data_IF_888094943711
#
_entry.id   IF_888094943711
#
_cell.length_a   1.000
_cell.length_b   1.000
_cell.length_c   1.000
_cell.angle_alpha   90.00
_cell.angle_beta   90.00
_cell.angle_gamma   90.00
#
_symmetry.space_group_name_H-M   'P 1'
#
loop_
_entity.id
_entity.type
_entity.pdbx_description
1 polymer ?
2 polymer ?
3 water ?
#
# COMPACT_ATOMS: atom_id res chain seq x y z
N UNK A 1 -20.23 -6.02 -14.98
CA UNK A 1 -19.19 -4.96 -14.95
C UNK A 1 -19.14 -4.34 -13.55
N UNK A 2 -18.14 -4.71 -12.75
CA UNK A 2 -17.93 -4.24 -11.36
C UNK A 2 -17.33 -2.83 -11.40
N UNK A 3 -18.01 -1.82 -10.85
CA UNK A 3 -17.59 -0.41 -10.99
C UNK A 3 -16.46 -0.13 -10.00
N UNK A 4 -15.27 0.05 -10.54
CA UNK A 4 -14.08 0.35 -9.71
C UNK A 4 -13.57 1.75 -10.06
N UNK A 5 -12.96 2.44 -9.10
CA UNK A 5 -12.42 3.80 -9.32
C UNK A 5 -11.15 3.67 -10.16
N UNK A 6 -10.97 4.63 -11.07
CA UNK A 6 -9.78 4.76 -11.95
C UNK A 6 -8.67 5.50 -11.20
N UNK A 7 -7.67 4.77 -10.71
CA UNK A 7 -6.58 5.34 -9.89
C UNK A 7 -5.29 5.36 -10.70
N UNK A 8 -4.50 6.40 -10.45
CA UNK A 8 -3.13 6.54 -10.98
C UNK A 8 -2.20 6.84 -9.81
N UNK A 9 -1.04 6.24 -9.81
CA UNK A 9 0.01 6.57 -8.81
C UNK A 9 0.42 8.04 -9.02
N UNK A 10 0.70 8.73 -7.92
CA UNK A 10 1.08 10.17 -7.88
C UNK A 10 2.60 10.25 -7.86
N UNK A 11 3.26 10.57 -8.99
CA UNK A 11 4.71 10.59 -9.05
C UNK A 11 5.39 11.55 -8.06
N UNK A 12 4.69 12.62 -7.69
CA UNK A 12 5.11 13.67 -6.72
C UNK A 12 5.24 13.04 -5.33
N UNK A 13 4.52 11.95 -5.04
CA UNK A 13 4.60 11.28 -3.71
C UNK A 13 5.67 10.19 -3.68
N UNK A 14 6.08 9.64 -4.82
CA UNK A 14 6.85 8.38 -4.88
C UNK A 14 8.25 8.57 -4.30
N UNK A 15 8.64 7.70 -3.37
CA UNK A 15 10.06 7.51 -3.01
C UNK A 15 10.91 7.42 -4.28
N UNK A 16 12.06 8.13 -4.34
CA UNK A 16 12.86 8.14 -5.57
C UNK A 16 13.51 6.80 -5.94
N UNK A 17 13.50 5.81 -5.04
CA UNK A 17 14.03 4.47 -5.35
C UNK A 17 12.97 3.66 -6.12
N UNK A 18 11.70 4.06 -6.03
CA UNK A 18 10.59 3.31 -6.67
C UNK A 18 10.63 3.54 -8.18
N UNK A 19 10.34 2.48 -8.93
CA UNK A 19 10.13 2.57 -10.40
C UNK A 19 8.64 2.39 -10.63
N UNK A 20 8.03 3.44 -11.15
CA UNK A 20 6.61 3.45 -11.54
C UNK A 20 6.52 3.07 -13.01
N UNK A 21 5.56 2.23 -13.36
CA UNK A 21 5.30 1.84 -14.77
C UNK A 21 4.89 3.10 -15.53
N UNK A 22 4.99 3.05 -16.86
CA UNK A 22 4.77 4.27 -17.69
C UNK A 22 3.29 4.66 -17.70
N UNK A 23 2.40 3.71 -17.38
CA UNK A 23 0.95 3.95 -17.22
C UNK A 23 0.61 4.42 -15.80
N UNK A 24 1.62 4.52 -14.92
CA UNK A 24 1.44 4.94 -13.49
C UNK A 24 0.43 4.03 -12.78
N UNK A 25 0.40 2.74 -13.10
CA UNK A 25 -0.50 1.77 -12.42
C UNK A 25 0.29 0.77 -11.59
N UNK A 26 1.59 0.64 -11.83
CA UNK A 26 2.42 -0.40 -11.19
C UNK A 26 3.64 0.23 -10.50
N UNK A 27 4.11 -0.43 -9.45
CA UNK A 27 5.28 0.05 -8.67
C UNK A 27 6.16 -1.12 -8.27
N UNK A 28 7.46 -0.92 -8.39
CA UNK A 28 8.49 -1.88 -7.89
C UNK A 28 9.64 -1.06 -7.33
N UNK A 29 10.53 -1.72 -6.61
CA UNK A 29 11.72 -1.04 -6.05
C UNK A 29 12.87 -1.22 -7.04
N UNK A 30 13.50 -0.12 -7.42
CA UNK A 30 14.71 -0.11 -8.25
C UNK A 30 15.97 -0.45 -7.46
N UNK A 31 17.09 -0.58 -8.17
CA UNK A 31 18.43 -0.87 -7.60
C UNK A 31 19.04 0.42 -7.04
N UNK A 32 18.58 1.59 -7.49
CA UNK A 32 19.16 2.91 -7.15
C UNK A 32 18.12 4.02 -7.23
N UNK A 33 18.38 5.14 -6.56
CA UNK A 33 17.50 6.32 -6.50
C UNK A 33 17.56 7.10 -7.82
N UNK A 34 16.43 7.68 -8.20
CA UNK A 34 16.29 8.65 -9.30
C UNK A 34 16.48 10.05 -8.71
N UNK A 35 16.87 11.01 -9.56
CA UNK A 35 16.89 12.45 -9.23
C UNK A 35 15.51 13.03 -9.57
N UNK A 36 14.65 13.17 -8.57
CA UNK A 36 13.27 13.68 -8.71
C UNK A 36 13.19 15.02 -8.00
N UNK A 37 12.34 15.95 -8.47
CA UNK A 37 12.16 17.24 -7.78
C UNK A 37 11.71 17.03 -6.33
N UNK A 38 12.53 17.46 -5.36
CA UNK A 38 12.11 17.67 -3.95
C UNK A 38 10.68 18.24 -3.96
N UNK A 39 9.72 17.56 -3.32
CA UNK A 39 8.29 17.94 -3.25
C UNK A 39 7.82 17.67 -1.83
N UNK A 40 7.02 18.54 -1.17
CA UNK A 40 6.61 18.30 0.21
C UNK A 40 5.87 16.96 0.39
N UNK A 41 5.18 16.49 -0.66
CA UNK A 41 4.29 15.30 -0.60
C UNK A 41 5.12 14.03 -0.81
N UNK A 42 6.40 14.15 -1.21
CA UNK A 42 7.26 12.98 -1.52
C UNK A 42 7.72 12.26 -0.26
N UNK A 43 7.51 10.94 -0.20
CA UNK A 43 8.10 10.05 0.83
C UNK A 43 9.59 10.00 0.58
N UNK A 44 10.39 10.66 1.41
CA UNK A 44 11.83 10.79 1.08
C UNK A 44 12.65 9.60 1.61
N UNK A 45 12.15 8.77 2.54
CA UNK A 45 12.93 7.59 3.00
C UNK A 45 12.09 6.32 2.99
N UNK A 46 10.87 6.32 3.49
CA UNK A 46 9.99 5.12 3.35
C UNK A 46 9.65 4.88 1.87
N UNK A 47 9.57 3.61 1.47
CA UNK A 47 9.42 3.15 0.06
C UNK A 47 7.95 3.20 -0.37
N UNK A 48 7.32 4.36 -0.26
CA UNK A 48 5.85 4.48 -0.43
C UNK A 48 5.51 5.39 -1.61
N UNK A 49 4.29 5.20 -2.09
CA UNK A 49 3.65 6.05 -3.13
C UNK A 49 2.15 5.99 -2.87
N UNK A 50 1.47 7.12 -3.08
CA UNK A 50 -0.01 7.21 -2.97
C UNK A 50 -0.60 7.29 -4.39
N UNK A 51 -1.87 6.96 -4.53
CA UNK A 51 -2.65 7.37 -5.71
C UNK A 51 -2.80 8.90 -5.71
N UNK A 52 -3.07 9.49 -6.88
CA UNK A 52 -3.25 10.96 -6.98
C UNK A 52 -4.62 11.37 -6.44
N UNK A 53 -5.54 10.41 -6.28
CA UNK A 53 -6.94 10.63 -5.85
C UNK A 53 -7.10 10.14 -4.41
N UNK A 54 -7.67 10.98 -3.56
CA UNK A 54 -8.10 10.62 -2.20
C UNK A 54 -9.60 10.75 -2.03
N UNK A 55 -10.13 10.14 -0.98
CA UNK A 55 -11.59 10.00 -0.74
C UNK A 55 -11.97 10.55 0.63
N UNK A 56 -13.06 11.34 0.63
CA UNK A 56 -13.63 12.01 1.83
C UNK A 56 -14.95 11.37 2.25
N UNK A 57 -15.65 10.71 1.33
CA UNK A 57 -16.98 10.12 1.57
C UNK A 57 -17.21 8.96 0.60
N UNK A 58 -18.23 8.18 0.87
CA UNK A 58 -18.80 7.15 -0.01
C UNK A 58 -18.01 5.85 0.01
N UNK A 59 -18.31 5.00 -0.97
CA UNK A 59 -17.78 3.62 -1.07
C UNK A 59 -16.99 3.52 -2.37
N UNK A 60 -15.79 2.94 -2.33
CA UNK A 60 -14.82 2.93 -3.46
C UNK A 60 -14.13 1.58 -3.48
N UNK A 61 -14.11 0.95 -4.64
CA UNK A 61 -13.40 -0.34 -4.84
C UNK A 61 -12.27 -0.15 -5.83
N UNK A 62 -11.16 -0.82 -5.56
CA UNK A 62 -10.12 -0.99 -6.59
C UNK A 62 -9.45 -2.33 -6.36
N UNK A 63 -8.65 -2.76 -7.31
CA UNK A 63 -7.97 -4.06 -7.20
C UNK A 63 -6.47 -3.85 -7.28
N UNK A 64 -5.74 -4.73 -6.61
CA UNK A 64 -4.26 -4.69 -6.60
C UNK A 64 -3.74 -6.07 -6.96
N UNK A 65 -3.06 -6.18 -8.08
CA UNK A 65 -2.34 -7.40 -8.49
C UNK A 65 -1.03 -7.42 -7.72
N UNK A 66 -0.70 -8.54 -7.11
CA UNK A 66 0.42 -8.59 -6.15
C UNK A 66 1.47 -9.58 -6.61
N UNK A 67 2.74 -9.22 -6.44
CA UNK A 67 3.84 -10.17 -6.66
C UNK A 67 3.82 -11.35 -5.71
N UNK A 68 4.43 -12.46 -6.12
CA UNK A 68 4.53 -13.66 -5.25
C UNK A 68 5.63 -13.51 -4.20
N UNK A 69 6.60 -12.63 -4.44
CA UNK A 69 7.79 -12.43 -3.56
C UNK A 69 7.56 -11.36 -2.49
N UNK A 70 8.26 -11.52 -1.36
CA UNK A 70 8.17 -10.61 -0.20
C UNK A 70 8.46 -9.15 -0.62
N UNK A 71 7.92 -8.20 0.13
CA UNK A 71 8.40 -6.82 0.13
C UNK A 71 7.32 -5.79 -0.11
N UNK A 72 6.09 -6.20 -0.37
CA UNK A 72 5.00 -5.24 -0.67
C UNK A 72 4.07 -5.09 0.53
N UNK A 73 3.48 -3.92 0.61
CA UNK A 73 2.32 -3.68 1.49
C UNK A 73 1.44 -2.67 0.77
N UNK A 74 0.14 -2.71 1.05
CA UNK A 74 -0.76 -1.74 0.39
C UNK A 74 -2.04 -1.65 1.20
N UNK A 75 -2.73 -0.54 1.01
CA UNK A 75 -4.02 -0.29 1.65
C UNK A 75 -4.40 1.14 1.47
N UNK A 76 -4.69 1.81 2.56
CA UNK A 76 -4.98 3.25 2.52
C UNK A 76 -4.18 3.98 3.60
N UNK A 77 -4.01 5.27 3.39
CA UNK A 77 -3.31 6.16 4.33
C UNK A 77 -4.17 7.42 4.51
N UNK A 78 -4.21 7.95 5.72
CA UNK A 78 -4.75 9.31 5.95
C UNK A 78 -3.85 10.34 5.27
N UNK A 79 -4.45 11.40 4.72
CA UNK A 79 -3.70 12.44 3.99
C UNK A 79 -2.50 12.95 4.83
N UNK A 80 -2.69 13.10 6.15
CA UNK A 80 -1.64 13.62 7.08
C UNK A 80 -0.53 12.60 7.36
N UNK A 81 -0.53 11.43 6.70
CA UNK A 81 0.59 10.47 6.80
C UNK A 81 1.90 11.22 6.57
N UNK A 82 2.86 11.03 7.46
CA UNK A 82 4.13 11.81 7.41
C UNK A 82 4.97 11.36 6.23
N UNK A 83 5.54 12.32 5.54
CA UNK A 83 6.29 12.06 4.28
C UNK A 83 7.79 12.05 4.51
N UNK A 84 8.29 12.82 5.50
CA UNK A 84 9.74 13.13 5.61
C UNK A 84 10.38 12.35 6.76
N UNK A 85 11.55 11.81 6.50
CA UNK A 85 12.30 11.02 7.48
C UNK A 85 11.76 9.60 7.55
N UNK A 86 12.44 8.76 8.33
CA UNK A 86 11.95 7.37 8.57
C UNK A 86 10.71 7.45 9.46
N UNK A 87 9.62 6.82 9.04
CA UNK A 87 8.37 6.79 9.84
C UNK A 87 8.04 5.32 10.07
N UNK A 88 7.36 5.01 11.20
CA UNK A 88 6.77 3.69 11.39
C UNK A 88 5.67 3.38 10.36
N UNK A 89 5.56 2.12 9.97
CA UNK A 89 4.48 1.62 9.07
C UNK A 89 3.42 0.99 9.96
N UNK A 90 2.59 1.84 10.57
CA UNK A 90 1.59 1.41 11.60
C UNK A 90 0.31 2.21 11.52
N UNK A 91 -0.79 1.64 12.05
CA UNK A 91 -2.06 2.37 12.15
C UNK A 91 -1.95 3.69 12.91
N UNK A 92 -1.06 3.79 13.91
CA UNK A 92 -0.86 5.06 14.66
C UNK A 92 -0.38 6.16 13.72
N UNK A 93 0.38 5.79 12.68
CA UNK A 93 0.91 6.74 11.66
C UNK A 93 -0.11 6.95 10.52
N UNK A 94 -1.30 6.39 10.65
CA UNK A 94 -2.38 6.59 9.68
C UNK A 94 -2.21 5.73 8.45
N UNK A 95 -1.64 4.54 8.62
CA UNK A 95 -1.48 3.55 7.52
C UNK A 95 -2.29 2.31 7.92
N UNK A 96 -3.15 1.85 7.01
CA UNK A 96 -4.01 0.67 7.20
C UNK A 96 -3.78 -0.24 5.99
N UNK A 97 -3.01 -1.30 6.20
CA UNK A 97 -2.38 -2.04 5.10
C UNK A 97 -2.33 -3.54 5.38
N UNK A 98 -2.24 -4.30 4.30
CA UNK A 98 -1.83 -5.71 4.38
C UNK A 98 -0.47 -5.84 3.69
N UNK A 99 0.28 -6.88 4.02
CA UNK A 99 1.72 -6.98 3.71
C UNK A 99 2.10 -8.44 3.45
N UNK A 100 3.06 -8.64 2.56
CA UNK A 100 3.73 -9.95 2.32
C UNK A 100 5.18 -9.84 2.79
N UNK A 101 5.51 -10.64 3.80
CA UNK A 101 6.82 -10.54 4.48
C UNK A 101 7.11 -11.94 5.04
N UNK A 102 8.31 -12.47 4.76
CA UNK A 102 8.75 -13.82 5.20
C UNK A 102 7.79 -14.91 4.72
N UNK A 103 7.23 -14.79 3.52
CA UNK A 103 6.39 -15.82 2.90
C UNK A 103 4.97 -15.85 3.44
N UNK A 104 4.66 -14.95 4.37
CA UNK A 104 3.36 -14.90 5.09
C UNK A 104 2.64 -13.58 4.77
N UNK A 105 1.31 -13.64 4.74
CA UNK A 105 0.43 -12.47 4.60
C UNK A 105 0.06 -11.96 6.00
N UNK A 106 0.06 -10.64 6.14
CA UNK A 106 -0.20 -9.95 7.42
C UNK A 106 -1.18 -8.81 7.21
N UNK A 107 -2.03 -8.56 8.20
CA UNK A 107 -2.65 -7.24 8.43
C UNK A 107 -1.68 -6.46 9.30
N UNK A 108 -1.33 -5.25 8.91
CA UNK A 108 -0.27 -4.53 9.65
C UNK A 108 -0.93 -3.81 10.83
N UNK A 109 -1.29 -4.61 11.82
CA UNK A 109 -1.69 -4.14 13.17
C UNK A 109 -0.42 -3.80 13.95
N UNK A 110 -0.59 -3.09 15.06
CA UNK A 110 0.49 -2.69 15.96
C UNK A 110 0.04 -3.07 17.37
N UNK A 111 0.96 -3.33 18.31
CA UNK A 111 2.39 -3.41 18.05
C UNK A 111 2.86 -4.71 17.38
N UNK A 112 1.99 -5.73 17.27
CA UNK A 112 2.33 -6.93 16.50
C UNK A 112 1.38 -7.04 15.31
N UNK A 113 1.93 -7.49 14.21
CA UNK A 113 1.13 -7.73 12.99
C UNK A 113 0.28 -8.97 13.21
N UNK A 114 -0.75 -9.09 12.40
CA UNK A 114 -1.76 -10.18 12.46
C UNK A 114 -1.56 -11.07 11.24
N UNK A 115 -1.15 -12.31 11.49
CA UNK A 115 -0.94 -13.33 10.44
C UNK A 115 -2.30 -13.64 9.82
N UNK A 116 -2.39 -13.56 8.48
CA UNK A 116 -3.59 -14.04 7.74
C UNK A 116 -3.30 -15.44 7.20
N UNK A 117 -4.12 -16.41 7.54
CA UNK A 117 -3.93 -17.79 7.03
C UNK A 117 -4.81 -17.90 5.78
N UNK A 118 -4.49 -17.11 4.75
CA UNK A 118 -5.37 -16.89 3.58
C UNK A 118 -4.92 -17.68 2.35
N UNK A 119 -3.74 -18.29 2.36
CA UNK A 119 -3.24 -18.97 1.14
C UNK A 119 -2.80 -17.95 0.11
N UNK A 120 -2.25 -18.40 -1.01
CA UNK A 120 -1.56 -17.50 -1.96
C UNK A 120 -2.55 -16.49 -2.56
N UNK A 121 -2.11 -15.25 -2.68
CA UNK A 121 -2.87 -14.14 -3.29
C UNK A 121 -2.23 -13.76 -4.62
N UNK A 122 -3.07 -13.61 -5.65
CA UNK A 122 -2.70 -13.09 -6.98
C UNK A 122 -3.21 -11.66 -7.11
N UNK A 123 -4.43 -11.42 -6.63
CA UNK A 123 -5.08 -10.10 -6.84
C UNK A 123 -6.07 -9.90 -5.70
N UNK A 124 -6.06 -8.69 -5.15
CA UNK A 124 -6.86 -8.34 -3.95
C UNK A 124 -7.79 -7.20 -4.32
N UNK A 125 -9.04 -7.33 -3.91
CA UNK A 125 -10.05 -6.25 -4.03
C UNK A 125 -10.08 -5.48 -2.72
N UNK A 126 -9.85 -4.18 -2.81
CA UNK A 126 -9.92 -3.25 -1.66
C UNK A 126 -11.29 -2.57 -1.70
N UNK A 127 -12.02 -2.68 -0.61
CA UNK A 127 -13.35 -2.06 -0.43
C UNK A 127 -13.26 -1.01 0.67
N UNK A 128 -13.19 0.26 0.27
CA UNK A 128 -13.05 1.39 1.20
C UNK A 128 -14.46 1.93 1.47
N UNK A 129 -14.94 1.87 2.71
CA UNK A 129 -16.31 2.34 3.03
C UNK A 129 -16.23 3.51 4.02
N UNK A 130 -16.25 4.73 3.50
CA UNK A 130 -16.13 5.96 4.33
C UNK A 130 -17.50 6.35 4.89
N UNK A 131 -18.59 5.69 4.49
CA UNK A 131 -19.89 5.89 5.16
C UNK A 131 -19.80 5.20 6.53
N UNK A 132 -19.37 3.94 6.58
CA UNK A 132 -19.37 3.15 7.85
C UNK A 132 -18.04 3.35 8.58
N UNK A 133 -16.96 3.64 7.84
CA UNK A 133 -15.60 3.77 8.38
C UNK A 133 -14.88 2.43 8.42
N UNK A 134 -14.57 1.89 7.25
CA UNK A 134 -13.93 0.56 7.19
C UNK A 134 -13.12 0.46 5.91
N UNK A 135 -12.07 -0.33 5.96
CA UNK A 135 -11.36 -0.73 4.72
C UNK A 135 -11.21 -2.25 4.79
N UNK A 136 -11.67 -2.91 3.73
CA UNK A 136 -11.70 -4.38 3.67
C UNK A 136 -10.92 -4.90 2.47
N UNK A 137 -10.36 -6.08 2.63
CA UNK A 137 -9.50 -6.75 1.62
C UNK A 137 -10.07 -8.13 1.34
N UNK A 138 -10.15 -8.47 0.07
CA UNK A 138 -10.73 -9.75 -0.43
C UNK A 138 -9.80 -10.34 -1.48
N UNK A 139 -9.64 -11.66 -1.50
CA UNK A 139 -8.90 -12.36 -2.57
C UNK A 139 -9.84 -12.49 -3.76
N UNK A 140 -9.48 -11.96 -4.92
CA UNK A 140 -10.43 -11.86 -6.07
C UNK A 140 -10.89 -13.27 -6.49
N UNK A 141 -10.01 -14.28 -6.44
CA UNK A 141 -10.30 -15.63 -7.00
C UNK A 141 -11.69 -16.12 -6.54
N UNK A 142 -11.96 -16.10 -5.24
CA UNK A 142 -13.23 -16.57 -4.64
C UNK A 142 -13.86 -15.52 -3.71
N UNK A 143 -13.33 -14.28 -3.72
CA UNK A 143 -13.73 -13.17 -2.82
C UNK A 143 -13.72 -13.60 -1.36
N UNK A 144 -12.77 -14.44 -0.94
CA UNK A 144 -12.64 -14.76 0.49
C UNK A 144 -12.20 -13.48 1.21
N UNK A 145 -12.76 -13.24 2.40
CA UNK A 145 -12.38 -12.07 3.21
C UNK A 145 -10.97 -12.31 3.75
N UNK A 146 -10.11 -11.29 3.65
CA UNK A 146 -8.74 -11.34 4.20
C UNK A 146 -8.69 -10.58 5.53
N UNK A 147 -9.20 -9.36 5.56
CA UNK A 147 -9.08 -8.48 6.75
C UNK A 147 -9.94 -7.25 6.57
N UNK A 148 -10.49 -6.76 7.67
CA UNK A 148 -11.19 -5.45 7.75
C UNK A 148 -10.58 -4.65 8.89
N UNK A 149 -10.11 -3.45 8.59
CA UNK A 149 -9.85 -2.40 9.60
C UNK A 149 -11.11 -1.54 9.72
N UNK A 150 -11.52 -1.32 10.97
CA UNK A 150 -12.64 -0.40 11.29
C UNK A 150 -12.04 0.86 11.89
N UNK A 151 -12.17 1.97 11.18
CA UNK A 151 -11.50 3.25 11.51
C UNK A 151 -12.54 4.35 11.40
N UNK A 152 -12.68 5.17 12.45
CA UNK A 152 -13.53 6.39 12.36
C UNK A 152 -12.68 7.46 11.66
N UNK A 153 -12.42 7.27 10.36
CA UNK A 153 -11.57 8.20 9.57
C UNK A 153 -12.08 9.64 9.76
N UNK A 154 -11.17 10.57 10.07
CA UNK A 154 -11.50 12.00 10.33
C UNK A 154 -10.92 12.90 9.23
N UNK A 155 -10.24 12.35 8.22
CA UNK A 155 -9.71 13.15 7.10
C UNK A 155 -9.76 12.36 5.79
N UNK A 156 -9.34 12.97 4.70
CA UNK A 156 -9.22 12.34 3.37
C UNK A 156 -8.29 11.13 3.43
N UNK A 157 -8.68 10.05 2.78
CA UNK A 157 -8.00 8.74 2.77
C UNK A 157 -7.48 8.50 1.34
N UNK A 158 -6.21 8.15 1.19
CA UNK A 158 -5.56 7.87 -0.11
C UNK A 158 -5.15 6.40 -0.23
N UNK A 159 -5.40 5.76 -1.40
CA UNK A 159 -4.79 4.47 -1.70
C UNK A 159 -3.27 4.58 -1.52
N UNK A 160 -2.70 3.62 -0.80
CA UNK A 160 -1.29 3.59 -0.41
C UNK A 160 -0.62 2.32 -0.93
N UNK A 161 0.64 2.42 -1.35
CA UNK A 161 1.40 1.30 -1.96
C UNK A 161 2.83 1.44 -1.48
N UNK A 162 3.43 0.33 -1.07
CA UNK A 162 4.83 0.35 -0.59
C UNK A 162 5.52 -0.89 -1.12
N UNK A 163 6.75 -0.74 -1.56
CA UNK A 163 7.56 -1.91 -2.00
C UNK A 163 8.97 -1.70 -1.46
N UNK A 164 9.40 -2.53 -0.51
CA UNK A 164 10.66 -2.25 0.23
C UNK A 164 11.78 -3.23 -0.14
N UNK A 165 11.49 -4.22 -0.99
CA UNK A 165 12.47 -5.18 -1.56
C UNK A 165 12.35 -5.24 -3.09
N UNK A 166 13.47 -5.41 -3.79
CA UNK A 166 13.50 -5.72 -5.24
C UNK A 166 12.85 -7.10 -5.44
N UNK A 167 12.35 -7.34 -6.66
CA UNK A 167 11.87 -8.64 -7.17
C UNK A 167 10.39 -8.86 -6.94
N UNK A 168 9.68 -7.84 -6.48
CA UNK A 168 8.21 -7.96 -6.30
C UNK A 168 7.58 -6.67 -6.81
N UNK A 169 6.26 -6.64 -6.91
CA UNK A 169 5.57 -5.45 -7.43
C UNK A 169 4.12 -5.39 -6.95
N UNK A 170 3.52 -4.25 -7.20
CA UNK A 170 2.06 -4.03 -7.04
C UNK A 170 1.56 -3.37 -8.33
N UNK A 171 0.37 -3.72 -8.78
CA UNK A 171 -0.26 -3.13 -9.98
C UNK A 171 -1.73 -2.85 -9.69
N UNK A 172 -2.15 -1.61 -9.89
CA UNK A 172 -3.56 -1.17 -9.75
C UNK A 172 -4.38 -1.67 -10.94
N UNK A 173 -5.55 -2.24 -10.65
CA UNK A 173 -6.64 -2.41 -11.65
C UNK A 173 -7.90 -1.71 -11.13
N UNK A 174 -8.74 -1.15 -12.01
CA UNK A 174 -8.51 -1.15 -13.46
C UNK A 174 -7.51 -0.09 -13.97
N UNK B 1 20.86 -11.48 2.11
CA UNK B 1 21.39 -10.90 3.38
C UNK B 1 20.21 -10.50 4.28
N UNK B 2 19.94 -11.28 5.33
CA UNK B 2 18.83 -11.01 6.28
C UNK B 2 19.02 -9.62 6.91
N UNK B 3 20.25 -9.17 7.15
CA UNK B 3 20.49 -7.80 7.71
C UNK B 3 19.83 -6.77 6.78
N UNK B 4 20.12 -6.79 5.48
CA UNK B 4 19.48 -5.86 4.51
C UNK B 4 17.97 -6.12 4.44
N UNK B 5 17.53 -7.38 4.53
CA UNK B 5 16.09 -7.75 4.41
C UNK B 5 15.32 -7.19 5.62
N UNK B 6 15.84 -7.35 6.84
CA UNK B 6 15.25 -6.74 8.06
C UNK B 6 15.30 -5.21 7.93
N UNK B 7 16.46 -4.66 7.51
CA UNK B 7 16.62 -3.20 7.34
C UNK B 7 15.69 -2.75 6.21
N UNK B 8 15.50 -3.59 5.19
CA UNK B 8 14.58 -3.27 4.06
C UNK B 8 13.18 -3.05 4.64
N UNK B 9 12.66 -3.99 5.42
CA UNK B 9 11.22 -3.92 5.83
C UNK B 9 11.02 -2.74 6.80
N UNK B 10 12.05 -2.23 7.48
CA UNK B 10 11.92 -0.98 8.29
C UNK B 10 11.53 0.19 7.38
N UNK B 11 11.80 0.09 6.07
CA UNK B 11 11.51 1.19 5.12
C UNK B 11 10.09 1.07 4.57
N UNK B 12 9.35 -0.01 4.85
CA UNK B 12 7.95 -0.13 4.34
C UNK B 12 7.20 1.20 4.57
#
# INVERSE_FOLDING_TARGET
HHHMVELTLDPDTANPRLILSLDLKSVRLGQRAQDLPNHPRRFDTNTRVLASCGFSSGRHHWEVEVGSKDGWAFGVARESVRRKGLTPFTPEEGVWAMQLNNGQYWAVTSPERTQLNCGHLSRVRVALDLEVGAVSFYAVEDMRHLYTFRVNFQERVFPLFSVCSTGTYLRIWP
DNIKRKLDTYLQ
#
